data_IF_170097857623
#
_entry.id   IF_170097857623
#
_cell.length_a   1.000
_cell.length_b   1.000
_cell.length_c   1.000
_cell.angle_alpha   90.00
_cell.angle_beta   90.00
_cell.angle_gamma   90.00
#
_symmetry.space_group_name_H-M   'P 1'
#
loop_
_entity.id
_entity.type
_entity.pdbx_description
1 polymer ?
#
# COMPACT_ATOMS: atom_id res chain seq x y z
N UNK A 1 15.23 -9.43 -53.68
CA UNK A 1 15.89 -9.80 -52.92
C UNK A 1 15.97 -9.05 -51.79
N UNK A 2 14.90 -8.92 -50.73
CA UNK A 2 14.98 -8.44 -49.48
C UNK A 2 15.80 -9.70 -48.09
N UNK A 3 16.32 -8.90 -47.35
CA UNK A 3 16.95 -10.21 -46.72
C UNK A 3 16.00 -10.08 -45.27
N UNK A 4 15.95 -11.75 -45.06
CA UNK A 4 14.86 -12.21 -44.08
C UNK A 4 15.32 -11.74 -42.92
N UNK A 5 14.10 -10.35 -41.89
CA UNK A 5 14.38 -10.28 -40.73
C UNK A 5 14.53 -11.24 -39.69
N UNK A 6 15.44 -11.18 -39.00
CA UNK A 6 16.11 -11.78 -37.77
C UNK A 6 14.83 -11.84 -36.54
N UNK A 7 14.23 -13.17 -36.96
CA UNK A 7 13.55 -13.31 -35.83
C UNK A 7 13.91 -13.00 -34.15
N UNK A 8 13.40 -11.98 -33.65
CA UNK A 8 13.25 -11.45 -32.39
C UNK A 8 12.23 -12.78 -31.62
N UNK A 9 13.06 -13.49 -31.37
CA UNK A 9 12.20 -14.45 -30.26
C UNK A 9 11.01 -13.58 -29.24
N UNK A 10 10.17 -13.41 -29.46
CA UNK A 10 9.46 -12.56 -28.18
C UNK A 10 9.68 -13.40 -27.09
N UNK A 11 10.80 -12.82 -26.28
CA UNK A 11 11.12 -13.14 -24.68
C UNK A 11 9.90 -12.82 -24.17
N UNK A 12 9.22 -13.75 -23.78
CA UNK A 12 7.76 -13.43 -22.69
C UNK A 12 8.11 -12.61 -21.71
N UNK A 13 7.51 -11.62 -20.85
CA UNK A 13 8.18 -10.75 -20.33
C UNK A 13 7.46 -11.71 -19.08
N UNK A 14 8.39 -11.50 -17.94
CA UNK A 14 8.06 -12.49 -16.72
C UNK A 14 7.34 -11.80 -15.40
N UNK A 15 5.75 -12.21 -15.27
CA UNK A 15 5.70 -11.35 -14.42
C UNK A 15 5.38 -11.69 -12.93
N UNK A 16 5.33 -10.88 -11.87
CA UNK A 16 5.97 -10.69 -10.65
C UNK A 16 4.66 -10.06 -9.66
N UNK A 17 4.18 -10.77 -8.69
CA UNK A 17 3.62 -10.29 -7.55
C UNK A 17 4.77 -9.11 -6.69
N UNK A 18 4.68 -8.06 -6.50
CA UNK A 18 5.34 -7.22 -5.29
C UNK A 18 4.73 -6.90 -4.40
N UNK A 19 5.13 -7.29 -2.80
CA UNK A 19 4.58 -6.99 -1.82
C UNK A 19 5.73 -5.62 -0.78
N UNK A 20 5.02 -5.10 -0.01
CA UNK A 20 5.44 -4.06 0.69
C UNK A 20 5.59 -2.98 0.31
N UNK A 21 5.53 -2.46 -0.91
CA UNK A 21 5.63 -1.44 -1.59
C UNK A 21 4.14 -0.35 -1.17
N UNK A 22 4.92 1.27 -0.63
CA UNK A 22 3.83 1.64 0.27
C UNK A 22 3.84 3.24 -0.57
N UNK A 23 5.03 3.87 -1.25
CA UNK A 23 5.11 4.96 -2.31
C UNK A 23 5.70 4.29 -3.35
N UNK A 24 6.30 5.98 -4.31
CA UNK A 24 6.73 5.86 -5.45
C UNK A 24 8.30 5.31 -5.12
N UNK A 25 8.81 5.93 -4.15
CA UNK A 25 10.55 5.33 -3.87
C UNK A 25 10.91 4.00 -3.20
N UNK A 26 9.52 3.50 -3.47
CA UNK A 26 10.20 1.54 -2.79
C UNK A 26 9.52 1.16 -4.20
N UNK A 27 8.89 1.30 -5.51
CA UNK A 27 9.02 0.85 -6.93
C UNK A 27 9.84 1.15 -7.29
N UNK A 28 10.74 2.53 -7.25
CA UNK A 28 11.65 3.05 -7.78
C UNK A 28 12.90 2.29 -7.30
N UNK A 29 13.49 1.86 -6.10
CA UNK A 29 14.14 0.89 -5.44
C UNK A 29 14.00 -0.54 -5.44
N UNK A 30 12.92 -1.11 -6.14
CA UNK A 30 12.58 -2.50 -6.48
C UNK A 30 13.19 -2.73 -8.01
N UNK A 31 12.60 -1.66 -8.71
CA UNK A 31 13.25 -1.42 -10.34
C UNK A 31 14.20 -1.03 -10.40
N UNK A 32 15.34 -0.73 -9.47
CA UNK A 32 16.94 -0.05 -9.59
C UNK A 32 17.40 -1.77 -8.88
N UNK A 33 16.87 -2.21 -8.20
CA UNK A 33 17.59 -3.59 -7.50
C UNK A 33 16.95 -4.63 -8.89
N UNK A 34 16.20 -4.85 -9.63
CA UNK A 34 15.94 -5.91 -10.31
C UNK A 34 16.83 -5.34 -12.05
N UNK A 35 16.71 -4.56 -11.91
CA UNK A 35 17.68 -3.57 -13.21
C UNK A 35 19.45 -3.71 -13.17
N UNK A 36 19.51 -4.22 -11.72
CA UNK A 36 21.00 -4.70 -11.65
C UNK A 36 21.49 -6.41 -11.89
N UNK A 37 20.18 -7.13 -11.90
CA UNK A 37 20.33 -8.53 -11.73
C UNK A 37 20.70 -8.82 -13.22
N UNK A 38 21.92 -9.41 -13.61
CA UNK A 38 22.52 -9.98 -15.01
C UNK A 38 21.27 -11.00 -15.79
N UNK A 39 21.15 -10.39 -16.66
CA UNK A 39 20.19 -10.56 -17.47
C UNK A 39 18.79 -10.18 -17.68
N UNK A 40 18.65 -8.93 -16.55
CA UNK A 40 17.75 -8.69 -17.28
C UNK A 40 17.79 -7.27 -18.53
N UNK A 41 16.72 -6.90 -18.99
CA UNK A 41 16.88 -6.30 -19.90
C UNK A 41 16.06 -4.84 -20.08
N UNK A 42 14.72 -5.50 -19.18
CA UNK A 42 13.56 -4.43 -18.57
C UNK A 42 12.82 -4.38 -17.28
N UNK A 43 12.64 -3.74 -17.02
CA UNK A 43 12.12 -3.78 -15.44
C UNK A 43 11.26 -2.66 -15.38
N UNK A 44 9.95 -3.08 -15.11
CA UNK A 44 8.75 -2.11 -15.14
C UNK A 44 8.14 -2.13 -13.94
N UNK A 45 7.69 -1.18 -13.02
CA UNK A 45 6.91 -1.65 -11.31
C UNK A 45 5.78 -0.63 -11.16
N UNK A 46 4.42 -1.89 -11.37
CA UNK A 46 3.30 -0.84 -11.03
C UNK A 46 3.00 -0.98 -9.76
N UNK A 47 3.21 0.43 -8.83
CA UNK A 47 2.56 0.58 -7.53
C UNK A 47 1.32 0.55 -7.65
N UNK A 48 0.52 0.57 -8.94
CA UNK A 48 -0.97 0.64 -8.36
C UNK A 48 -1.58 -1.00 -8.67
N UNK A 49 -0.82 -1.53 -9.38
CA UNK A 49 -1.32 -3.33 -9.52
C UNK A 49 -0.87 -4.10 -8.40
N UNK A 50 0.71 -3.32 -7.22
CA UNK A 50 1.30 -4.46 -6.92
C UNK A 50 2.01 -4.88 -7.40
N UNK A 51 2.39 -5.30 -8.68
CA UNK A 51 3.17 -5.97 -10.27
C UNK A 51 4.11 -5.64 -10.34
N UNK A 52 5.24 -6.14 -10.99
CA UNK A 52 6.85 -6.05 -11.54
C UNK A 52 6.61 -6.74 -13.34
N UNK A 53 6.96 -6.34 -14.01
CA UNK A 53 7.26 -6.91 -15.17
C UNK A 53 8.31 -6.85 -15.41
N UNK A 54 9.34 -7.67 -15.89
CA UNK A 54 10.74 -7.99 -16.21
C UNK A 54 10.66 -8.61 -17.61
N UNK A 55 11.74 -8.52 -18.51
CA UNK A 55 12.37 -8.84 -19.47
C UNK A 55 13.50 -9.41 -19.49
N UNK A 56 13.99 -10.10 -19.93
CA UNK A 56 15.46 -10.83 -19.96
C UNK A 56 15.16 -12.09 -19.66
N UNK A 57 16.62 -12.59 -19.63
CA UNK A 57 16.95 -14.11 -19.56
C UNK A 57 17.28 -14.58 -17.93
N UNK A 58 17.72 -13.61 -17.00
CA UNK A 58 17.50 -14.02 -15.65
C UNK A 58 16.22 -14.68 -15.26
N UNK A 59 16.80 -15.89 -14.12
CA UNK A 59 15.71 -16.36 -13.36
C UNK A 59 14.81 -15.95 -12.73
N UNK A 60 13.85 -16.22 -12.41
CA UNK A 60 12.71 -15.95 -11.54
C UNK A 60 13.08 -15.88 -10.05
N UNK A 61 14.05 -16.89 -9.77
CA UNK A 61 14.33 -16.70 -8.46
C UNK A 61 15.46 -15.50 -8.08
N UNK A 62 17.02 -15.19 -9.04
CA UNK A 62 17.23 -14.20 -8.87
C UNK A 62 16.70 -12.91 -9.26
N UNK A 63 15.26 -12.91 -9.53
CA UNK A 63 14.73 -11.50 -9.50
C UNK A 63 13.81 -11.49 -8.10
N UNK A 64 13.22 -12.63 -7.66
CA UNK A 64 12.65 -12.45 -6.68
C UNK A 64 13.94 -12.23 -4.94
N UNK A 65 14.94 -12.84 -5.42
CA UNK A 65 16.15 -12.90 -4.80
C UNK A 65 16.69 -11.16 -4.48
N UNK A 66 16.56 -10.89 -5.57
CA UNK A 66 17.29 -9.08 -5.68
C UNK A 66 16.05 -8.37 -4.97
N UNK A 67 14.73 -8.67 -5.45
CA UNK A 67 13.43 -7.99 -4.30
C UNK A 67 13.21 -8.10 -2.94
N UNK A 68 14.05 -9.05 -2.32
CA UNK A 68 13.62 -9.55 -1.09
C UNK A 68 15.08 -8.68 -0.31
N UNK A 69 16.20 -8.75 -1.45
CA UNK A 69 17.96 -7.98 -0.26
C UNK A 69 17.55 -6.57 -0.40
N UNK A 70 16.12 -6.13 -1.47
CA UNK A 70 15.81 -5.09 -1.24
C UNK A 70 15.28 -4.68 -0.65
N UNK A 71 14.16 -5.50 0.60
CA UNK A 71 13.83 -5.44 2.02
C UNK A 71 12.09 -5.50 1.13
N UNK A 72 11.92 -6.22 0.03
CA UNK A 72 10.18 -5.84 -0.41
C UNK A 72 10.20 -7.54 -1.07
N UNK A 73 8.69 -8.11 -0.74
CA UNK A 73 8.24 -9.62 -1.11
C UNK A 73 8.31 -9.91 -2.77
N UNK A 74 8.57 -10.64 -3.31
CA UNK A 74 8.25 -10.98 -4.54
C UNK A 74 7.94 -12.38 -4.89
N UNK A 75 6.82 -12.81 -5.61
CA UNK A 75 6.48 -14.11 -6.20
C UNK A 75 5.82 -14.26 -7.44
N UNK A 76 6.48 -14.79 -8.39
CA UNK A 76 6.06 -15.02 -9.82
C UNK A 76 5.07 -15.56 -9.75
N UNK A 77 3.93 -14.52 -10.68
CA UNK A 77 2.72 -14.73 -11.06
C UNK A 77 2.35 -15.65 -12.31
N UNK A 78 2.42 -16.99 -12.24
CA UNK A 78 2.02 -17.85 -12.82
C UNK A 78 2.93 -18.36 -13.93
N UNK A 79 3.96 -19.41 -14.10
CA UNK A 79 4.36 -19.80 -15.30
C UNK A 79 3.79 -19.51 -16.44
N UNK A 80 4.31 -19.30 -17.22
CA UNK A 80 3.75 -19.32 -18.74
C UNK A 80 2.92 -20.29 -19.44
N UNK A 81 2.60 -21.24 -18.62
CA UNK A 81 1.15 -22.04 -19.44
C UNK A 81 0.06 -22.38 -18.78
N UNK A 82 -0.30 -20.78 -17.63
CA UNK A 82 -1.90 -20.56 -17.63
C UNK A 82 -2.21 -19.65 -18.71
N UNK A 83 -3.38 -20.03 -18.93
CA UNK A 83 -4.51 -19.29 -19.94
C UNK A 83 -4.51 -17.89 -19.23
N UNK A 84 -4.50 -16.71 -19.89
CA UNK A 84 -4.64 -15.86 -19.66
C UNK A 84 -6.26 -15.35 -18.85
N UNK A 85 -5.27 -14.51 -17.44
CA UNK A 85 -6.32 -14.30 -16.41
C UNK A 85 -7.52 -14.24 -17.07
N UNK A 86 -8.79 -14.60 -16.80
CA UNK A 86 -10.19 -14.40 -16.94
C UNK A 86 -10.16 -13.20 -16.65
N UNK A 87 -10.99 -12.43 -17.39
CA UNK A 87 -11.56 -11.37 -16.84
C UNK A 87 -12.10 -10.76 -15.62
N UNK A 88 -12.90 -12.20 -14.59
CA UNK A 88 -13.14 -12.41 -13.36
C UNK A 88 -12.20 -12.24 -12.52
N UNK A 89 -10.52 -12.85 -12.74
CA UNK A 89 -9.61 -12.83 -12.20
C UNK A 89 -9.15 -11.32 -11.92
N UNK A 90 -9.12 -10.60 -13.26
CA UNK A 90 -8.52 -9.50 -13.28
C UNK A 90 -9.44 -8.44 -12.43
N UNK A 91 -10.63 -8.61 -12.53
CA UNK A 91 -11.83 -7.81 -11.72
C UNK A 91 -11.65 -7.87 -10.11
N UNK A 92 -11.35 -9.06 -9.61
CA UNK A 92 -11.15 -9.11 -8.77
C UNK A 92 -9.46 -8.78 -7.83
N UNK A 93 -8.30 -9.38 -8.40
CA UNK A 93 -6.86 -8.81 -8.33
C UNK A 93 -7.26 -6.83 -8.14
N UNK A 94 -7.95 -6.23 -8.70
CA UNK A 94 -8.32 -5.08 -8.90
C UNK A 94 -9.48 -4.14 -7.38
N UNK A 95 -10.05 -5.39 -6.60
CA UNK A 95 -10.80 -5.17 -5.94
C UNK A 95 -10.42 -4.43 -4.97
N UNK A 96 -10.95 -3.54 -3.89
CA UNK A 96 -9.83 -2.39 -3.16
C UNK A 96 -10.35 -2.83 -1.64
N UNK A 97 -9.67 -3.93 -1.33
CA UNK A 97 -9.65 -4.46 0.02
C UNK A 97 -8.71 -3.70 1.13
N UNK A 98 -8.29 -2.64 0.86
CA UNK A 98 -7.28 -1.91 1.40
C UNK A 98 -8.43 -1.09 2.13
N UNK A 99 -8.72 0.07 1.38
CA UNK A 99 -9.43 1.10 1.87
C UNK A 99 -10.53 1.22 3.01
N UNK A 100 -11.56 0.23 3.02
CA UNK A 100 -12.00 -0.28 4.06
C UNK A 100 -11.51 -0.92 5.60
N UNK A 101 -10.12 -1.20 5.57
CA UNK A 101 -9.32 -1.56 6.89
C UNK A 101 -9.00 0.09 7.17
N UNK A 102 -8.45 0.53 6.39
CA UNK A 102 -8.23 2.15 6.62
C UNK A 102 -9.12 2.73 7.49
N UNK A 103 -10.18 2.86 6.65
CA UNK A 103 -11.72 3.34 7.34
C UNK A 103 -11.83 3.11 8.54
N UNK A 104 -11.52 1.78 9.00
CA UNK A 104 -11.86 1.40 9.80
C UNK A 104 -10.83 1.80 11.07
N UNK A 105 -9.75 1.64 11.06
CA UNK A 105 -8.45 1.79 11.68
C UNK A 105 -8.05 3.65 12.13
N UNK A 106 -8.85 4.81 10.90
CA UNK A 106 -9.13 5.70 10.87
C UNK A 106 -9.55 6.54 11.82
N UNK A 107 -11.26 5.61 11.93
CA UNK A 107 -12.43 6.22 12.74
C UNK A 107 -11.73 6.02 13.96
N UNK A 108 -11.34 5.03 14.02
CA UNK A 108 -10.75 4.21 16.26
C UNK A 108 -9.61 5.60 16.43
N UNK A 109 -8.21 5.02 15.78
CA UNK A 109 -7.54 6.40 15.66
C UNK A 109 -7.73 7.88 15.96
N UNK A 110 -9.05 8.39 15.15
CA UNK A 110 -9.54 9.79 15.81
C UNK A 110 -10.19 9.53 16.72
N UNK A 111 -11.38 8.84 16.89
CA UNK A 111 -12.01 8.78 18.16
C UNK A 111 -10.45 8.54 19.51
N UNK A 112 -9.89 8.01 18.98
CA UNK A 112 -8.95 8.05 20.61
C UNK A 112 -8.11 9.15 20.40
N UNK A 113 -7.48 9.75 19.40
CA UNK A 113 -6.96 11.18 19.34
C UNK A 113 -8.11 12.25 20.21
N UNK A 114 -9.02 12.41 19.44
CA UNK A 114 -10.04 13.51 20.71
C UNK A 114 -9.92 13.61 21.98
N UNK A 115 -10.13 12.09 22.01
CA UNK A 115 -10.25 12.13 23.88
C UNK A 115 -8.82 12.57 24.12
N UNK A 116 -7.89 11.93 23.80
CA UNK A 116 -6.35 12.45 24.12
C UNK A 116 -6.17 14.26 23.87
N UNK A 117 -6.88 14.52 23.08
CA UNK A 117 -6.74 15.95 22.68
C UNK A 117 -7.56 16.68 24.08
N UNK A 118 -8.75 16.04 23.93
CA UNK A 118 -9.49 17.15 25.43
C UNK A 118 -8.63 16.45 26.40
N UNK A 119 -8.09 15.10 26.70
CA UNK A 119 -7.42 15.54 28.28
C UNK A 119 -6.16 16.16 28.49
N UNK A 120 -5.28 16.32 27.26
CA UNK A 120 -3.91 17.23 27.07
C UNK A 120 -4.24 18.45 27.08
N UNK A 121 -4.85 19.09 25.64
CA UNK A 121 -4.90 20.28 25.46
C UNK A 121 -6.05 21.20 26.21
N UNK A 122 -7.34 20.41 25.81
CA UNK A 122 -8.59 20.76 26.51
C UNK A 122 -8.76 21.20 27.87
N UNK A 123 -7.97 20.54 28.66
CA UNK A 123 -7.72 20.94 30.19
C UNK A 123 -6.92 21.67 30.31
N UNK A 124 -5.51 21.87 30.19
CA UNK A 124 -4.95 22.66 30.09
C UNK A 124 -4.91 23.72 29.77
N UNK A 125 -4.88 23.83 28.50
CA UNK A 125 -5.49 25.33 27.97
C UNK A 125 -6.33 26.06 27.77
N UNK A 126 -7.62 25.25 28.00
CA UNK A 126 -9.14 25.84 27.82
C UNK A 126 -9.87 25.45 29.49
N UNK A 127 -9.15 24.74 30.62
CA UNK A 127 -10.06 24.51 31.41
C UNK A 127 -11.32 23.67 31.38
N UNK A 128 -11.26 22.69 30.31
CA UNK A 128 -12.33 22.24 30.35
C UNK A 128 -12.38 21.29 31.45
N UNK A 129 -14.01 20.77 31.71
CA UNK A 129 -14.16 19.90 33.37
C UNK A 129 -13.70 18.33 32.92
N UNK A 130 -12.61 18.02 34.13
CA UNK A 130 -12.64 16.51 34.18
C UNK A 130 -13.03 16.22 35.14
N UNK A 131 -13.32 14.74 35.08
CA UNK A 131 -13.67 13.74 36.61
C UNK A 131 -12.84 14.19 37.81
N UNK A 132 -13.22 14.48 38.98
CA UNK A 132 -12.78 15.00 40.41
C UNK A 132 -11.73 14.33 40.39
N UNK A 133 -11.23 12.95 40.21
CA UNK A 133 -10.13 12.20 40.69
C UNK A 133 -8.57 12.61 39.84
N UNK A 134 -8.66 13.49 38.76
CA UNK A 134 -7.68 14.53 38.00
C UNK A 134 -7.31 15.77 38.47
N UNK A 135 -8.39 16.14 39.22
CA UNK A 135 -8.04 17.53 40.39
C UNK A 135 -6.82 16.99 41.07
N UNK A 136 -5.50 17.83 41.25
CA UNK A 136 -4.12 18.10 41.81
C UNK A 136 -3.72 16.71 41.57
N UNK A 137 -4.20 15.54 40.32
CA UNK A 137 -3.63 14.17 40.14
C UNK A 137 -2.32 14.26 38.67
N UNK A 138 -1.73 15.24 38.54
CA UNK A 138 -0.89 15.03 37.22
C UNK A 138 -0.57 13.88 36.48
N UNK A 139 0.12 13.35 37.68
CA UNK A 139 0.44 11.49 37.65
C UNK A 139 -0.96 10.63 36.70
N UNK A 140 -1.90 10.82 37.09
CA UNK A 140 -3.26 9.82 36.87
C UNK A 140 -3.25 10.86 35.08
N UNK A 141 -3.22 12.25 34.86
CA UNK A 141 -3.00 12.67 33.43
C UNK A 141 -2.48 12.35 32.42
N UNK A 142 -1.31 12.03 32.97
CA UNK A 142 -0.26 11.63 32.23
C UNK A 142 -0.19 10.05 31.79
N UNK A 143 -0.56 9.17 32.75
CA UNK A 143 -0.98 8.01 32.14
C UNK A 143 -1.86 7.58 31.88
N UNK A 144 -3.05 8.16 31.65
CA UNK A 144 -4.50 8.15 30.83
C UNK A 144 -3.36 8.56 29.43
N UNK A 145 -2.94 10.34 29.16
CA UNK A 145 -2.31 10.17 27.77
C UNK A 145 -1.12 9.24 27.19
N UNK A 146 -0.65 8.40 28.14
CA UNK A 146 0.54 7.32 28.14
C UNK A 146 -0.54 5.89 27.45
N UNK A 147 -1.81 5.79 28.30
CA UNK A 147 -2.32 4.44 27.91
C UNK A 147 -3.50 4.83 26.38
N UNK A 148 -3.83 5.80 26.38
CA UNK A 148 -4.40 6.18 24.99
C UNK A 148 -3.24 6.84 23.45
N UNK A 149 -2.26 6.90 23.88
CA UNK A 149 -1.60 6.88 23.12
C UNK A 149 -1.14 5.54 22.78
N UNK A 150 -0.75 4.52 23.33
CA UNK A 150 -0.54 2.65 23.14
C UNK A 150 -1.51 2.50 22.53
N UNK A 151 -3.05 2.25 22.57
CA UNK A 151 -3.77 2.30 22.19
C UNK A 151 -3.60 2.95 20.38
N UNK A 152 -3.77 4.02 20.05
CA UNK A 152 -3.38 4.40 18.58
C UNK A 152 -2.31 3.74 18.41
N UNK A 153 -1.06 3.51 19.13
CA UNK A 153 0.06 2.94 18.22
C UNK A 153 -0.03 1.39 18.14
N UNK A 154 -1.03 0.99 18.93
CA UNK A 154 -1.03 -0.52 18.26
C UNK A 154 -2.11 -0.65 17.30
N UNK A 155 -3.51 0.15 17.13
CA UNK A 155 -4.31 0.26 16.24
C UNK A 155 -3.52 0.22 14.82
N UNK A 156 -2.35 1.28 14.73
CA UNK A 156 -1.23 2.00 13.47
C UNK A 156 0.19 1.01 13.98
N UNK A 157 -0.09 -0.15 14.60
CA UNK A 157 1.69 -1.08 14.26
C UNK A 157 1.60 -1.86 12.78
N UNK A 158 1.21 -1.52 12.09
CA UNK A 158 1.61 -1.93 10.48
C UNK A 158 2.98 -0.81 10.10
N UNK A 159 2.74 0.29 11.21
CA UNK A 159 3.50 1.42 10.89
C UNK A 159 5.53 1.24 11.31
N UNK A 160 4.91 0.96 12.47
CA UNK A 160 6.17 0.53 13.32
C UNK A 160 7.02 -0.89 12.57
N UNK A 161 6.21 -1.77 12.08
CA UNK A 161 6.56 -3.41 11.83
C UNK A 161 7.38 -3.11 10.19
N UNK A 162 6.63 -2.15 9.25
CA UNK A 162 6.77 -2.17 8.20
C UNK A 162 8.58 -0.88 8.66
N UNK A 163 8.10 0.04 9.40
CA UNK A 163 9.15 1.24 9.67
C UNK A 163 10.59 0.69 9.60
N UNK A 164 10.53 -0.41 11.30
CA UNK A 164 11.03 -0.88 11.39
C UNK A 164 12.23 -2.13 10.55
N UNK A 165 11.28 -2.80 10.14
CA UNK A 165 11.53 -3.63 8.82
C UNK A 165 12.36 -3.02 7.88
N UNK A 166 11.95 -1.81 7.35
CA UNK A 166 12.64 -1.31 6.27
C UNK A 166 14.32 -0.39 7.01
N UNK A 167 14.40 -0.21 7.98
CA UNK A 167 15.20 0.59 8.24
C UNK A 167 16.41 -1.32 8.18
N UNK A 168 16.05 -2.17 9.17
CA UNK A 168 17.05 -3.03 9.55
C UNK A 168 17.40 -3.57 8.29
N UNK A 169 17.21 -3.46 6.94
CA UNK A 169 17.51 -3.85 5.72
C UNK A 169 17.89 -2.59 4.79
N UNK A 170 18.65 -1.58 5.51
CA UNK A 170 18.82 0.09 5.29
C UNK A 170 17.93 0.04 4.13
N UNK A 171 16.92 0.33 4.14
CA UNK A 171 15.94 0.93 3.03
C UNK A 171 14.83 1.77 3.73
N UNK A 172 15.44 2.86 4.71
CA UNK A 172 14.64 3.72 5.52
C UNK A 172 13.54 4.20 3.96
N UNK A 173 11.95 4.30 4.32
CA UNK A 173 11.00 4.86 3.83
C UNK A 173 10.12 5.39 4.57
N UNK A 174 9.08 6.26 3.98
CA UNK A 174 7.84 7.37 5.02
C UNK A 174 7.49 6.39 5.92
N UNK A 175 7.27 4.87 6.13
CA UNK A 175 7.20 4.48 7.55
C UNK A 175 8.04 4.48 8.88
N UNK A 176 8.85 4.50 8.12
CA UNK A 176 10.14 4.18 8.83
C UNK A 176 10.72 5.61 9.68
N UNK A 177 9.97 7.05 9.12
CA UNK A 177 10.11 8.19 9.47
C UNK A 177 9.00 8.40 10.57
N UNK A 178 7.73 7.99 10.04
CA UNK A 178 6.99 7.23 11.28
C UNK A 178 6.78 7.02 12.39
N UNK A 179 7.69 5.72 12.15
CA UNK A 179 7.99 5.08 13.06
C UNK A 179 8.97 5.36 14.19
N UNK A 180 10.05 6.30 13.45
CA UNK A 180 11.05 6.62 14.61
C UNK A 180 10.35 8.35 15.64
N UNK A 181 9.73 8.98 14.38
CA UNK A 181 9.33 9.95 15.26
C UNK A 181 8.34 9.59 16.37
N UNK A 182 7.16 9.28 15.60
CA UNK A 182 6.49 8.46 16.79
C UNK A 182 6.74 7.59 17.97
N UNK A 183 8.39 6.82 17.95
CA UNK A 183 8.59 6.44 19.14
C UNK A 183 9.65 6.95 20.29
N UNK A 184 10.22 8.19 19.31
CA UNK A 184 10.99 9.41 20.02
C UNK A 184 9.98 10.00 20.51
N UNK A 185 9.30 10.94 20.36
CA UNK A 185 8.41 11.64 21.01
C UNK A 185 7.30 10.94 22.42
N UNK A 186 7.14 9.17 22.18
CA UNK A 186 6.52 8.09 23.07
C UNK A 186 7.82 8.03 24.13
N UNK A 187 8.93 7.54 23.59
CA UNK A 187 9.78 7.30 24.63
C UNK A 187 10.32 8.19 25.74
N UNK A 188 10.29 9.82 24.94
CA UNK A 188 10.54 10.95 25.71
C UNK A 188 9.45 11.31 26.71
N UNK A 189 8.22 11.23 26.62
CA UNK A 189 7.32 11.80 27.18
C UNK A 189 7.53 10.63 28.22
N UNK A 190 7.69 9.24 27.74
CA UNK A 190 7.44 8.28 28.91
C UNK A 190 8.63 8.45 30.10
N UNK A 191 9.33 9.14 29.66
CA UNK A 191 10.41 9.24 30.34
C UNK A 191 10.20 10.51 31.30
N UNK A 192 9.65 11.83 30.68
CA UNK A 192 9.38 12.91 31.63
C UNK A 192 8.52 12.19 32.23
N UNK A 193 7.13 11.29 32.39
CA UNK A 193 6.70 10.57 32.90
C UNK A 193 7.06 10.35 33.92
N UNK A 194 7.86 9.42 33.91
CA UNK A 194 8.75 8.62 34.97
C UNK A 194 9.67 10.03 35.88
N UNK A 195 10.27 11.13 35.57
CA UNK A 195 10.53 11.91 36.21
C UNK A 195 9.25 12.93 36.73
N UNK A 196 8.73 13.14 36.54
CA UNK A 196 7.49 13.54 37.06
C UNK A 196 7.06 13.40 38.27
N UNK A 197 6.80 11.81 37.95
CA UNK A 197 6.43 10.47 39.69
C UNK A 197 7.77 11.21 41.05
N UNK A 198 8.81 11.37 40.14
CA UNK A 198 10.19 11.63 41.19
C UNK A 198 9.96 13.22 41.75
N UNK A 199 9.50 14.05 41.16
CA UNK A 199 9.03 15.35 41.21
C UNK A 199 7.61 15.39 42.42
N UNK A 200 6.56 14.80 41.75
CA UNK A 200 5.83 14.21 42.88
C UNK A 200 6.14 14.28 44.11
N UNK A 201 6.28 13.23 44.05
CA UNK A 201 7.30 12.83 45.77
C UNK A 201 7.81 13.29 46.65
N UNK A 202 8.76 14.35 46.07
CA UNK A 202 9.41 15.52 46.58
C UNK A 202 8.69 16.60 46.93
N UNK A 203 7.52 17.09 46.44
CA UNK A 203 6.36 17.99 46.71
C UNK A 203 7.21 19.25 45.79
N UNK A 204 7.86 19.13 44.77
CA UNK A 204 8.14 19.82 43.63
C UNK A 204 6.91 20.40 42.64
N UNK A 205 6.10 21.49 42.74
CA UNK A 205 4.95 21.12 42.09
C UNK A 205 5.72 21.98 40.72
N UNK A 206 6.49 22.86 40.80
CA UNK A 206 7.26 23.09 39.73
C UNK A 206 8.34 22.50 38.37
N UNK A 207 8.55 21.60 38.99
CA UNK A 207 8.95 20.57 38.39
C UNK A 207 7.65 19.80 37.49
N UNK A 208 7.18 19.19 38.42
CA UNK A 208 5.67 18.52 38.20
C UNK A 208 5.44 19.55 36.75
N UNK A 209 5.11 20.70 36.72
CA UNK A 209 4.12 21.12 35.83
C UNK A 209 5.06 21.56 34.42
N UNK A 210 6.66 21.38 34.81
CA UNK A 210 7.43 21.35 33.90
C UNK A 210 7.86 20.34 32.70
N UNK A 211 7.76 18.90 33.50
CA UNK A 211 7.52 17.56 33.23
C UNK A 211 6.19 17.36 32.36
N UNK A 212 5.17 18.56 33.01
CA UNK A 212 3.34 17.88 31.81
C UNK A 212 3.95 18.96 30.72
N UNK A 213 4.51 20.04 30.52
CA UNK A 213 4.56 20.44 29.58
C UNK A 213 5.59 20.04 28.59
N UNK A 214 6.35 19.16 28.98
CA UNK A 214 7.24 18.48 28.04
C UNK A 214 6.58 16.87 27.72
N UNK A 215 5.11 16.77 27.56
CA UNK A 215 4.37 15.59 27.21
C UNK A 215 4.21 15.50 25.53
N UNK A 216 4.94 14.68 24.83
CA UNK A 216 4.69 14.44 23.53
C UNK A 216 3.69 13.73 22.93
N UNK A 217 3.08 13.08 23.72
CA UNK A 217 1.74 11.54 23.49
C UNK A 217 0.89 12.13 22.53
N UNK A 218 0.55 13.11 22.60
CA UNK A 218 -0.62 14.21 21.94
C UNK A 218 -0.24 14.31 20.17
N UNK A 219 1.79 14.07 20.12
CA UNK A 219 2.41 14.56 19.21
C UNK A 219 2.68 13.06 18.20
N UNK A 220 2.99 12.35 18.82
CA UNK A 220 2.76 10.74 18.91
C UNK A 220 1.80 10.28 17.98
N UNK A 221 0.79 10.26 18.70
CA UNK A 221 -0.79 10.01 18.52
C UNK A 221 -0.89 10.72 17.30
N UNK A 222 -1.34 11.92 16.82
CA UNK A 222 -1.11 12.94 15.79
C UNK A 222 -0.39 12.54 14.81
N UNK A 223 0.94 12.14 14.76
CA UNK A 223 1.67 11.70 13.49
C UNK A 223 1.31 10.68 12.47
N UNK A 224 0.49 9.28 14.10
CA UNK A 224 0.20 7.99 13.48
C UNK A 224 -1.18 8.12 12.93
N UNK A 225 -2.11 9.11 12.94
CA UNK A 225 -3.42 9.72 13.07
C UNK A 225 -3.52 10.00 11.68
N UNK A 226 -2.66 11.57 11.21
CA UNK A 226 -2.63 12.03 10.30
C UNK A 226 -1.65 11.37 8.74
N UNK A 227 -1.18 10.91 9.12
CA UNK A 227 0.02 9.23 8.51
C UNK A 227 -1.42 8.65 7.59
N UNK A 228 -2.52 8.44 8.49
CA UNK A 228 -3.46 7.04 7.87
C UNK A 228 -4.76 7.91 7.46
N UNK A 229 -4.48 9.45 7.89
CA UNK A 229 -5.76 9.97 6.53
C UNK A 229 -4.75 9.82 5.45
N UNK A 230 -3.71 10.73 5.42
CA UNK A 230 -2.62 10.35 4.18
C UNK A 230 -2.56 9.17 3.30
N UNK A 231 -2.48 8.13 3.85
CA UNK A 231 -2.80 6.94 3.58
C UNK A 231 -4.59 6.46 2.57
N UNK A 232 -5.75 6.81 3.77
CA UNK A 232 -6.34 6.49 3.57
C UNK A 232 -7.00 7.34 2.15
N UNK A 233 -6.67 8.75 2.11
CA UNK A 233 -6.85 9.59 0.62
C UNK A 233 -6.06 9.27 -0.42
N UNK A 234 -4.99 8.44 -0.12
CA UNK A 234 -4.17 7.89 -1.22
C UNK A 234 -4.95 6.63 -1.88
N UNK A 235 -5.42 5.79 -0.66
CA UNK A 235 -6.39 4.35 -1.39
C UNK A 235 -7.29 4.92 -1.98
N UNK A 236 -8.32 5.70 -0.97
CA UNK A 236 -9.65 6.10 -2.57
C UNK A 236 -9.25 6.65 -3.35
N UNK A 237 -8.47 7.46 -4.02
CA UNK A 237 -7.27 8.24 -4.99
C UNK A 237 -7.48 7.10 -6.15
N UNK A 238 -6.51 6.01 -5.81
CA UNK A 238 -6.36 4.59 -6.06
C UNK A 238 -7.06 4.07 -7.13
N UNK A 239 -8.21 4.04 -5.93
CA UNK A 239 -9.77 3.06 -6.02
C UNK A 239 -10.57 3.92 -7.39
N UNK A 240 -10.54 5.19 -7.04
CA UNK A 240 -11.03 5.76 -8.58
C UNK A 240 -10.52 5.68 -10.08
N UNK A 241 -9.10 5.54 -9.86
CA UNK A 241 -8.39 4.91 -11.37
C UNK A 241 -8.58 3.70 -11.55
N UNK A 242 -9.15 2.97 -10.50
CA UNK A 242 -8.97 1.65 -10.91
C UNK A 242 -10.43 1.35 -11.14
N UNK A 243 -11.98 1.57 -11.03
CA UNK A 243 -12.62 1.92 -10.62
C UNK A 243 -12.82 2.43 -12.52
N UNK A 244 -12.28 3.56 -12.97
CA UNK A 244 -12.67 3.97 -14.21
C UNK A 244 -12.06 2.85 -15.17
N UNK A 245 -10.86 2.27 -15.11
CA UNK A 245 -10.25 0.88 -15.95
C UNK A 245 -11.01 -0.31 -15.62
N UNK A 246 -11.74 -0.29 -14.60
CA UNK A 246 -12.87 -1.60 -14.49
C UNK A 246 -14.06 -1.28 -15.55
N UNK A 247 -14.55 0.33 -15.67
CA UNK A 247 -15.75 0.46 -16.68
C UNK A 247 -14.93 -0.16 -17.72
N UNK A 248 -14.25 0.72 -18.15
CA UNK A 248 -13.29 0.50 -19.54
C UNK A 248 -12.90 -0.78 -20.28
N UNK A 249 -12.51 -2.12 -18.75
CA UNK A 249 -13.12 -3.20 -19.60
C UNK A 249 -14.47 -3.76 -19.65
N UNK A 250 -15.08 -3.73 -19.03
CA UNK A 250 -16.90 -3.75 -18.81
C UNK A 250 -17.59 -3.30 -20.50
N UNK A 251 -16.94 -2.56 -21.42
CA UNK A 251 -17.01 -1.85 -22.48
C UNK A 251 -16.33 -3.37 -23.67
N UNK A 252 -15.74 -4.37 -23.44
CA UNK A 252 -14.90 -4.84 -24.04
C UNK A 252 -15.63 -6.37 -24.26
N UNK A 253 -16.49 -6.34 -25.24
CA UNK A 253 -16.75 -7.57 -25.25
C UNK A 253 -16.56 -8.96 -25.07
N UNK A 254 -17.34 -10.03 -24.62
CA UNK A 254 -16.92 -11.31 -24.22
C UNK A 254 -17.15 -12.38 -24.85
N UNK A 255 -17.70 -12.20 -25.63
CA UNK A 255 -17.81 -13.17 -27.04
C UNK A 255 -17.52 -12.69 -28.50
N UNK A 256 -16.57 -13.95 -29.08
CA UNK A 256 -16.14 -13.25 -30.54
C UNK A 256 -17.48 -14.28 -31.66
N UNK A 257 -17.45 -13.67 -32.50
CA UNK A 257 -18.21 -14.59 -33.36
C UNK A 257 -17.02 -15.33 -34.63
N UNK A 258 -17.13 -16.52 -34.47
CA UNK A 258 -15.59 -16.90 -35.15
C UNK A 258 -16.33 -17.99 -36.62
N UNK A 259 -15.73 -17.70 -37.71
CA UNK A 259 -15.82 -18.82 -38.57
C UNK A 259 -14.81 -19.91 -38.82
N UNK A 260 -15.45 -21.23 -38.60
CA UNK A 260 -14.93 -21.98 -38.21
C UNK A 260 -15.11 -23.16 -39.06
N UNK A 261 -14.49 -23.45 -40.08
CA UNK A 261 -15.01 -24.96 -41.31
C UNK A 261 -15.94 -24.03 -42.27
N UNK A 262 -16.58 -22.65 -42.12
CA UNK A 262 -17.63 -22.09 -43.15
C UNK A 262 -18.73 -21.92 -42.08
N UNK A 263 -18.65 -22.50 -41.02
CA UNK A 263 -20.32 -22.32 -40.15
C UNK A 263 -19.83 -20.83 -39.00
N UNK A 264 -20.06 -20.08 -38.76
CA UNK A 264 -20.35 -19.07 -37.58
C UNK A 264 -21.18 -19.48 -36.52
N UNK A 265 -19.66 -19.60 -35.02
CA UNK A 265 -20.29 -20.27 -34.02
C UNK A 265 -19.64 -19.16 -33.09
N UNK A 266 -20.49 -18.72 -32.02
CA UNK A 266 -20.15 -17.45 -30.85
C UNK A 266 -19.24 -18.37 -29.58
N UNK A 267 -18.25 -18.10 -29.46
CA UNK A 267 -17.36 -18.15 -28.64
C UNK A 267 -16.91 -17.21 -27.36
N UNK A 268 -16.11 -17.89 -26.38
CA UNK A 268 -15.73 -16.70 -25.43
C UNK A 268 -14.48 -16.35 -25.87
N UNK A 269 -13.83 -14.55 -25.54
CA UNK A 269 -12.58 -14.16 -26.54
C UNK A 269 -11.50 -15.33 -26.09
N UNK A 270 -11.59 -15.75 -24.55
CA UNK A 270 -10.18 -16.38 -24.22
C UNK A 270 -9.85 -17.96 -25.25
N UNK A 271 -11.46 -18.17 -26.03
CA UNK A 271 -11.07 -19.23 -27.24
C UNK A 271 -10.63 -18.55 -28.26
N UNK A 272 -10.69 -17.85 -29.15
CA UNK A 272 -10.33 -16.96 -30.11
C UNK A 272 -8.60 -17.08 -30.18
N UNK A 273 -7.78 -17.93 -31.07
CA UNK A 273 -6.54 -18.60 -31.38
C UNK A 273 -6.62 -17.10 -32.58
N UNK A 274 -4.98 -17.14 -32.87
CA UNK A 274 -4.19 -16.40 -33.78
C UNK A 274 -4.42 -17.10 -35.13
N UNK A 275 -5.27 -16.31 -36.52
CA UNK A 275 -5.18 -17.05 -37.61
C UNK A 275 -6.88 -17.48 -37.69
N UNK A 276 -7.90 -17.46 -36.35
CA UNK A 276 -8.94 -16.93 -36.94
C UNK A 276 -10.02 -16.15 -37.04
N UNK A 277 -10.76 -16.41 -38.17
CA UNK A 277 -11.10 -15.69 -38.96
C UNK A 277 -12.78 -15.19 -37.94
N UNK A 278 -13.28 -13.92 -37.57
CA UNK A 278 -14.47 -13.15 -37.34
C UNK A 278 -15.01 -12.35 -37.78
N UNK A 279 -16.64 -12.74 -37.31
CA UNK A 279 -17.42 -11.14 -37.76
C UNK A 279 -17.52 -10.75 -37.03
N UNK A 280 -17.79 -9.51 -37.00
CA UNK A 280 -18.39 -8.26 -36.91
C UNK A 280 -19.52 -7.40 -37.27
N UNK A 281 -20.39 -7.51 -36.90
CA UNK A 281 -21.46 -6.72 -37.85
C UNK A 281 -21.98 -5.59 -37.02
N UNK A 282 -22.52 -4.64 -38.20
CA UNK A 282 -23.01 -3.29 -37.67
C UNK A 282 -23.24 -3.06 -36.06
N UNK A 283 -22.85 -2.06 -35.25
CA UNK A 283 -22.99 -1.69 -33.94
C UNK A 283 -22.89 -3.09 -33.26
N UNK A 284 -21.85 -4.01 -33.47
CA UNK A 284 -21.13 -4.86 -32.43
C UNK A 284 -19.60 -4.26 -32.57
N UNK A 285 -18.97 -4.77 -31.35
CA UNK A 285 -17.58 -3.86 -30.82
C UNK A 285 -16.91 -5.06 -31.64
N UNK A 286 -15.76 -4.97 -31.81
CA UNK A 286 -14.62 -5.29 -32.29
C UNK A 286 -14.22 -6.10 -31.25
N UNK A 287 -13.89 -7.37 -31.27
CA UNK A 287 -13.77 -8.24 -30.31
C UNK A 287 -11.94 -8.65 -29.86
N UNK A 288 -11.25 -8.57 -30.94
CA UNK A 288 -9.70 -8.63 -30.61
C UNK A 288 -9.20 -8.32 -32.00
N UNK A 289 -7.69 -7.56 -31.66
CA UNK A 289 -7.20 -7.11 -32.78
C UNK A 289 -7.05 -8.47 -33.96
N UNK A 290 -7.12 -7.42 -34.89
CA UNK A 290 -7.07 -8.20 -36.49
C UNK A 290 -6.91 -7.55 -37.85
N UNK A 291 -6.93 -7.58 -38.98
CA UNK A 291 -6.48 -7.50 -40.05
C UNK A 291 -7.55 -7.70 -40.96
N UNK A 292 -8.30 -6.66 -41.45
CA UNK A 292 -9.72 -6.61 -42.58
C UNK A 292 -9.86 -7.30 -43.54
N UNK A 293 -10.39 -8.28 -44.10
CA UNK A 293 -10.20 -9.47 -45.24
C UNK A 293 -11.49 -9.14 -46.22
N UNK A 294 -12.69 -8.58 -45.83
CA UNK A 294 -13.69 -7.82 -46.55
C UNK A 294 -14.64 -7.17 -46.06
N UNK A 295 -15.28 -6.29 -45.95
CA UNK A 295 -16.17 -6.09 -45.63
C UNK A 295 -16.86 -4.13 -46.24
#
# INVERSE_FOLDING_TARGET
MLPAGEGKEVQSMKQFNVTGMSCAACSSRVEKAVSKVPGVTSCSVSLLTNSMGVDGTASAQEIIQAVEQAGYGASEKGAANQPAPSMQEVEKQLEDHETPKLKRRLIWSLGFLLVLMYVSMGHMMWGWPLPGFYTDNHVAMGLTQLLLTVIIMVINQRFFISGFKALWHRAPNMDTLVALGSTAAFVYSTYALFAMTGAQVRGDMDAVLDYMMDFYFESAAMILTLITVGKMLEARSKGRTTDALKSLMKLAPKTATVVRGGKEETVPIEQVQSGDTFVVRPGESIPVDGVVLSG
#
